data_IF_555964713635
#
_entry.id   IF_555964713635
#
_cell.length_a   1.000
_cell.length_b   1.000
_cell.length_c   1.000
_cell.angle_alpha   90.00
_cell.angle_beta   90.00
_cell.angle_gamma   90.00
#
_symmetry.space_group_name_H-M   'P 1'
#
loop_
_entity.id
_entity.type
_entity.pdbx_description
1 polymer ?
#
# COMPACT_ATOMS: atom_id res chain seq x y z
N UNK A 1 8.27 1.94 -2.45
CA UNK A 1 7.83 3.17 -1.48
C UNK A 1 8.98 3.65 -0.35
N UNK A 2 9.52 4.88 -0.43
CA UNK A 2 10.47 5.17 0.55
C UNK A 2 10.07 6.03 1.51
N UNK A 3 10.50 5.75 2.79
CA UNK A 3 10.14 6.43 3.99
C UNK A 3 10.89 6.63 4.71
N UNK A 4 11.25 8.32 4.57
CA UNK A 4 12.23 9.48 5.01
C UNK A 4 11.86 9.15 6.25
N UNK A 5 11.31 9.57 6.85
CA UNK A 5 10.54 8.95 8.75
C UNK A 5 9.44 8.13 8.49
N UNK A 6 10.29 6.87 9.17
CA UNK A 6 9.41 5.81 9.57
C UNK A 6 7.97 6.02 10.46
N UNK A 7 7.98 6.87 11.26
CA UNK A 7 6.91 6.98 12.31
C UNK A 7 6.16 8.21 11.27
N UNK A 8 6.65 8.88 10.32
CA UNK A 8 5.25 9.89 9.60
C UNK A 8 5.03 9.63 8.27
N UNK A 9 3.96 9.04 7.57
CA UNK A 9 3.33 9.13 6.39
C UNK A 9 3.45 9.86 5.87
N UNK A 10 3.50 11.04 6.44
CA UNK A 10 3.20 12.56 5.49
C UNK A 10 5.02 12.18 4.97
N UNK A 11 5.74 11.79 5.16
CA UNK A 11 7.14 11.78 4.76
C UNK A 11 7.42 10.23 3.64
N UNK A 12 6.55 9.76 3.58
CA UNK A 12 6.36 8.39 2.54
C UNK A 12 6.44 8.85 1.26
N UNK A 13 7.02 8.28 0.40
CA UNK A 13 7.08 8.49 -1.27
C UNK A 13 6.87 6.84 -2.02
N UNK A 14 5.86 7.03 -2.49
CA UNK A 14 5.79 5.90 -4.05
C UNK A 14 6.59 6.54 -5.24
N UNK A 15 7.41 5.74 -5.61
CA UNK A 15 8.69 5.44 -6.36
C UNK A 15 8.39 4.47 -7.53
N UNK A 16 8.74 4.81 -8.60
CA UNK A 16 9.02 3.95 -9.85
C UNK A 16 9.99 4.11 -10.73
N UNK A 17 10.15 3.17 -11.71
CA UNK A 17 11.07 3.87 -12.73
C UNK A 17 10.79 2.04 -13.29
N UNK A 18 9.60 2.52 -14.96
CA UNK A 18 9.81 1.28 -15.89
C UNK A 18 10.15 2.14 -16.95
N UNK A 19 10.96 0.53 -17.80
CA UNK A 19 11.52 0.94 -18.83
C UNK A 19 10.48 1.71 -20.11
N UNK A 20 10.85 3.16 -21.29
CA UNK A 20 10.02 3.46 -21.92
C UNK A 20 8.94 2.76 -22.68
N UNK A 21 9.55 1.72 -23.33
CA UNK A 21 8.84 0.81 -24.36
C UNK A 21 7.83 -0.33 -23.58
N UNK A 22 7.67 0.19 -22.29
CA UNK A 22 6.29 -0.39 -21.47
C UNK A 22 5.00 0.37 -22.08
N UNK A 23 5.50 1.59 -22.74
CA UNK A 23 3.88 2.31 -23.23
C UNK A 23 3.11 2.34 -22.09
N UNK A 24 3.36 2.91 -21.01
CA UNK A 24 2.18 2.97 -19.75
C UNK A 24 1.55 4.17 -19.60
N UNK A 25 0.62 4.66 -19.63
CA UNK A 25 -0.36 5.21 -19.74
C UNK A 25 -0.71 6.03 -18.09
N UNK A 26 -0.83 5.57 -16.92
CA UNK A 26 -1.06 5.63 -15.91
C UNK A 26 -0.46 4.32 -15.01
N UNK A 27 -0.26 4.56 -13.61
CA UNK A 27 -0.21 3.91 -12.32
C UNK A 27 -1.65 4.31 -11.21
N UNK A 28 -2.01 3.26 -11.24
CA UNK A 28 -3.15 3.20 -10.31
C UNK A 28 -2.27 2.68 -8.71
N UNK A 29 -1.94 3.15 -7.59
CA UNK A 29 -1.66 3.10 -6.18
C UNK A 29 -3.30 2.27 -5.57
N UNK A 30 -2.92 1.57 -4.52
CA UNK A 30 -4.19 1.18 -3.69
C UNK A 30 -3.63 1.33 -2.33
N UNK A 31 -4.44 1.94 -1.55
CA UNK A 31 -4.12 1.80 0.00
C UNK A 31 -5.28 0.73 0.63
N UNK A 32 -5.05 -0.83 1.32
CA UNK A 32 -5.80 -1.56 1.22
C UNK A 32 -5.69 -2.23 2.72
N UNK A 33 -6.86 -2.45 3.40
CA UNK A 33 -6.64 -2.96 4.52
C UNK A 33 -7.86 -3.75 4.82
N UNK A 34 -8.01 -5.45 4.87
CA UNK A 34 -8.58 -6.33 4.93
C UNK A 34 -9.82 -6.06 6.13
N UNK A 35 -11.32 -6.52 5.91
CA UNK A 35 -12.12 -6.26 6.90
C UNK A 35 -11.30 -7.80 8.41
N UNK A 36 -12.12 -7.26 9.28
CA UNK A 36 -11.43 -8.47 10.54
C UNK A 36 -12.53 -8.72 11.45
N UNK A 37 -13.16 -9.83 12.14
CA UNK A 37 -13.87 -9.86 12.90
C UNK A 37 -12.80 -10.59 13.78
N UNK A 38 -12.98 -10.39 15.29
CA UNK A 38 -12.12 -11.31 16.52
C UNK A 38 -13.15 -11.23 17.41
N UNK A 39 -13.13 -12.00 18.40
CA UNK A 39 -13.94 -12.37 19.94
C UNK A 39 -13.14 -12.39 20.63
N UNK A 40 -12.84 -11.99 21.78
CA UNK A 40 -12.41 -11.64 22.76
C UNK A 40 -12.90 -11.38 24.14
N UNK A 41 -12.93 -12.36 25.13
CA UNK A 41 -13.83 -12.49 26.46
C UNK A 41 -15.03 -11.60 25.86
N UNK A 42 -15.63 -12.83 24.95
CA UNK A 42 -17.09 -12.15 25.10
C UNK A 42 -17.21 -11.02 24.10
N UNK A 43 -16.21 -10.16 24.07
CA UNK A 43 -16.45 -8.67 23.41
C UNK A 43 -16.27 -8.87 21.90
N UNK A 44 -16.95 -8.18 20.99
CA UNK A 44 -17.31 -8.50 19.64
C UNK A 44 -16.61 -7.28 19.03
N UNK A 45 -15.38 -7.37 18.33
CA UNK A 45 -14.20 -6.53 17.46
C UNK A 45 -14.47 -6.61 15.85
N UNK A 46 -14.57 -5.76 15.52
CA UNK A 46 -15.27 -5.95 13.96
C UNK A 46 -14.21 -4.60 13.64
N UNK A 47 -13.24 -4.90 12.47
CA UNK A 47 -12.62 -4.03 11.72
C UNK A 47 -13.23 -3.62 10.43
N UNK A 48 -13.42 -2.92 10.01
CA UNK A 48 -13.77 -2.45 8.72
C UNK A 48 -12.91 -2.55 7.65
N UNK A 49 -13.21 -3.28 6.04
CA UNK A 49 -12.17 -2.79 4.93
C UNK A 49 -12.23 -1.67 4.28
N UNK A 50 -10.73 -1.14 4.49
CA UNK A 50 -10.39 -0.05 3.59
C UNK A 50 -10.04 -0.54 2.21
N UNK A 51 -10.30 0.49 1.20
CA UNK A 51 -10.14 0.37 0.14
C UNK A 51 -10.20 1.58 -0.97
N UNK A 52 -8.76 2.21 -0.75
CA UNK A 52 -8.95 3.96 -1.61
C UNK A 52 -7.62 3.34 -2.95
N UNK A 53 -8.26 4.28 -3.64
CA UNK A 53 -7.49 4.46 -5.35
C UNK A 53 -6.64 5.63 -5.26
N UNK A 54 -5.34 5.75 -5.92
CA UNK A 54 -4.82 7.18 -6.18
C UNK A 54 -4.59 6.82 -7.98
N UNK A 55 -4.57 7.49 -8.91
CA UNK A 55 -4.12 7.32 -9.96
C UNK A 55 -2.73 8.46 -10.25
N UNK A 56 -1.89 8.24 -10.86
CA UNK A 56 -0.86 8.18 -11.43
C UNK A 56 -0.96 8.41 -13.10
N UNK A 57 -0.68 9.66 -13.74
CA UNK A 57 -0.64 9.68 -15.09
C UNK A 57 0.88 9.72 -15.34
N UNK A 58 1.40 8.98 -16.35
CA UNK A 58 3.23 9.00 -16.87
C UNK A 58 2.72 10.15 -18.16
N UNK A 59 3.47 10.83 -18.62
CA UNK A 59 4.22 11.46 -19.76
C UNK A 59 4.83 10.02 -20.13
N UNK A 60 4.19 10.20 -21.62
CA UNK A 60 4.98 9.05 -22.62
C UNK A 60 6.29 9.28 -22.15
N UNK A 61 7.87 9.87 -21.94
CA UNK A 61 8.61 10.48 -21.55
C UNK A 61 9.25 9.79 -20.32
N UNK A 62 8.27 10.31 -19.32
CA UNK A 62 8.44 9.96 -18.32
C UNK A 62 8.35 8.45 -17.59
N UNK A 63 8.89 7.68 -17.74
CA UNK A 63 8.86 6.47 -16.79
C UNK A 63 9.29 6.18 -15.76
N UNK A 64 9.51 6.94 -15.13
CA UNK A 64 10.30 7.17 -13.80
C UNK A 64 9.80 8.23 -12.98
N UNK A 65 9.21 8.42 -11.58
CA UNK A 65 9.52 9.06 -10.95
C UNK A 65 9.11 8.86 -9.67
N UNK A 66 8.60 10.16 -8.43
CA UNK A 66 7.85 9.78 -7.14
C UNK A 66 6.62 10.44 -7.12
N UNK A 67 5.73 10.06 -6.22
CA UNK A 67 4.74 11.03 -5.43
C UNK A 67 4.47 10.89 -3.90
N UNK A 68 4.01 11.83 -3.21
CA UNK A 68 3.62 11.33 -2.12
C UNK A 68 2.37 10.54 -1.39
N UNK A 69 2.30 10.32 -0.69
CA UNK A 69 1.12 9.35 -0.28
C UNK A 69 0.20 10.63 -0.19
N UNK A 70 -0.96 10.19 -0.49
CA UNK A 70 -2.46 11.00 -0.33
C UNK A 70 -3.13 11.28 1.01
N UNK A 71 -3.08 12.80 1.17
CA UNK A 71 -3.63 13.35 2.52
C UNK A 71 -4.49 12.44 3.16
N UNK A 72 -5.69 11.71 2.31
CA UNK A 72 -6.67 10.75 3.00
C UNK A 72 -6.01 9.50 3.66
N UNK A 73 -4.97 9.05 2.71
CA UNK A 73 -4.18 7.55 3.00
C UNK A 73 -3.45 8.36 4.06
N UNK A 74 -2.37 9.09 4.12
CA UNK A 74 -1.73 9.25 5.61
C UNK A 74 -2.89 9.53 6.63
N UNK A 75 -3.96 10.20 6.73
CA UNK A 75 -4.56 10.63 7.31
C UNK A 75 -5.24 9.28 8.14
N UNK A 76 -5.80 8.53 7.69
CA UNK A 76 -6.13 7.33 7.84
C UNK A 76 -4.78 5.90 8.70
N UNK A 77 -3.84 6.19 7.97
CA UNK A 77 -2.35 5.39 8.64
C UNK A 77 -2.41 6.40 9.74
N UNK A 78 -2.43 7.04 9.91
CA UNK A 78 -2.05 7.92 11.87
C UNK A 78 -3.40 7.38 12.43
N UNK A 79 -4.84 7.67 11.95
CA UNK A 79 -6.01 7.01 12.73
C UNK A 79 -5.76 5.71 13.48
N UNK A 80 -4.98 4.82 12.20
CA UNK A 80 -4.85 3.49 12.47
C UNK A 80 -3.87 3.37 13.73
N UNK A 81 -2.29 3.90 13.57
CA UNK A 81 -1.60 3.64 14.32
C UNK A 81 -2.33 4.22 15.24
N UNK A 82 -2.86 5.14 16.10
CA UNK A 82 -3.23 5.88 17.30
C UNK A 82 -4.10 4.82 17.71
N UNK A 83 -5.21 4.02 17.12
CA UNK A 83 -6.50 3.30 17.27
C UNK A 83 -5.47 2.24 18.11
N UNK A 84 -4.42 1.75 17.49
CA UNK A 84 -3.40 0.07 17.73
C UNK A 84 -2.70 0.70 19.36
N UNK A 85 -2.52 2.23 19.24
CA UNK A 85 -1.05 2.27 20.34
C UNK A 85 -2.40 2.40 21.83
N UNK A 86 -3.63 2.99 21.18
CA UNK A 86 -4.22 2.70 22.54
C UNK A 86 -5.16 1.55 22.82
N UNK A 87 -5.44 0.40 21.63
CA UNK A 87 -5.78 -0.48 22.38
C UNK A 87 -4.71 -1.62 22.55
N UNK A 88 -3.75 -1.48 22.96
CA UNK A 88 -2.94 -1.93 23.34
C UNK A 88 -2.80 -2.32 24.99
N UNK A 89 -3.19 -3.05 25.83
CA UNK A 89 -3.45 -3.32 27.36
C UNK A 89 -1.58 -3.46 27.64
N UNK A 90 -0.72 -2.97 28.32
CA UNK A 90 0.81 -3.00 28.51
C UNK A 90 1.59 -2.89 27.35
N UNK A 91 3.02 -2.72 27.53
CA UNK A 91 4.05 -3.27 26.49
C UNK A 91 4.62 -4.98 26.60
N UNK A 92 3.96 -5.18 27.48
CA UNK A 92 4.29 -6.56 27.79
C UNK A 92 3.30 -7.87 26.69
N UNK A 93 2.16 -7.26 26.35
CA UNK A 93 1.15 -8.17 25.37
C UNK A 93 1.47 -7.56 23.58
N UNK A 94 2.52 -6.47 23.14
CA UNK A 94 2.24 -5.85 22.48
C UNK A 94 2.50 -6.70 21.07
N UNK A 95 3.52 -8.03 21.14
CA UNK A 95 3.37 -8.79 20.28
C UNK A 95 2.31 -10.22 19.74
N UNK A 96 1.33 -9.79 20.72
CA UNK A 96 0.28 -10.67 20.71
C UNK A 96 -0.75 -9.64 19.76
N UNK A 97 -0.49 -8.39 19.94
CA UNK A 97 -1.54 -7.60 19.03
C UNK A 97 -0.68 -7.02 17.12
N UNK A 98 -1.86 -8.11 16.56
CA UNK A 98 -0.97 -8.39 14.73
C UNK A 98 -0.98 -6.60 14.28
N UNK A 99 0.45 -6.33 13.68
CA UNK A 99 0.62 -5.00 13.26
C UNK A 99 0.01 -4.66 11.99
N UNK A 100 -0.18 -3.24 11.82
CA UNK A 100 -1.54 -3.19 11.16
C UNK A 100 -1.47 -3.67 9.62
N UNK A 101 -3.32 -4.09 9.72
CA UNK A 101 -3.32 -5.26 8.75
C UNK A 101 -3.74 -4.16 6.85
N UNK A 102 -2.82 -3.30 6.91
CA UNK A 102 -3.40 -2.66 5.77
C UNK A 102 -1.74 -2.55 4.82
N UNK A 103 -2.18 -2.49 3.58
CA UNK A 103 -0.76 -2.48 2.86
C UNK A 103 -0.84 -1.18 1.62
N UNK A 104 -0.28 -1.32 1.07
CA UNK A 104 -0.15 -0.45 -0.45
C UNK A 104 0.35 -1.15 -1.50
N UNK A 105 -0.85 -1.39 -2.54
CA UNK A 105 -0.49 -1.93 -3.19
C UNK A 105 -0.47 -1.24 -4.76
N UNK A 106 0.35 -1.59 -6.37
CA UNK A 106 -0.14 -0.74 -7.30
C UNK A 106 -0.76 -1.51 -8.44
N UNK A 107 -0.95 -1.22 -9.92
CA UNK A 107 -1.11 -1.40 -11.14
C UNK A 107 -0.84 -0.50 -12.13
N UNK A 108 -0.59 -1.02 -13.31
CA UNK A 108 -0.09 -0.08 -14.60
C UNK A 108 -1.56 -0.23 -15.75
N UNK A 109 -1.60 0.42 -15.97
CA UNK A 109 -2.48 0.64 -17.84
C UNK A 109 -1.45 1.35 -18.86
N UNK A 110 -1.75 0.41 -19.76
CA UNK A 110 -0.84 0.48 -21.06
C UNK A 110 -2.10 1.55 -21.74
N UNK A 111 -1.36 2.30 -22.76
CA UNK A 111 -2.06 3.16 -23.67
C UNK A 111 -3.29 1.99 -24.88
N UNK A 112 -3.01 0.95 -24.81
CA UNK A 112 -3.68 0.61 -25.43
C UNK A 112 -4.30 -0.34 -24.91
N UNK A 113 -4.90 0.02 -23.69
CA UNK A 113 -5.84 -0.03 -23.00
C UNK A 113 -5.51 -1.74 -21.95
N UNK A 114 -4.46 -2.47 -22.18
CA UNK A 114 -4.33 -3.47 -21.41
C UNK A 114 -3.69 -3.71 -20.18
N UNK A 115 -4.35 -4.15 -19.10
CA UNK A 115 -3.57 -4.10 -17.95
C UNK A 115 -2.37 -4.70 -17.90
N UNK A 116 -1.50 -3.97 -18.18
CA UNK A 116 0.31 -4.84 -18.82
C UNK A 116 0.57 -4.60 -17.28
N UNK A 117 1.20 -5.58 -17.05
CA UNK A 117 2.12 -6.06 -16.06
C UNK A 117 3.23 -6.28 -16.29
N UNK A 118 4.50 -5.16 -16.21
CA UNK A 118 5.94 -4.92 -16.77
C UNK A 118 6.40 -6.69 -17.08
N UNK A 119 6.62 -6.98 -17.97
CA UNK A 119 7.26 -8.28 -17.93
C UNK A 119 9.07 -8.61 -17.34
N UNK A 120 9.32 -7.33 -17.07
CA UNK A 120 10.53 -7.34 -16.18
C UNK A 120 10.87 -6.04 -15.25
N UNK A 121 11.27 -6.68 -13.84
CA UNK A 121 11.94 -7.58 -13.77
C UNK A 121 10.50 -8.71 -12.81
N UNK A 122 10.46 -9.37 -13.29
CA UNK A 122 9.42 -10.60 -12.71
C UNK A 122 9.74 -10.41 -11.13
N UNK A 123 9.21 -9.69 -9.96
CA UNK A 123 9.16 -9.99 -9.18
C UNK A 123 7.53 -9.72 -8.60
N UNK A 124 7.06 -10.60 -9.05
CA UNK A 124 5.61 -11.15 -8.91
C UNK A 124 5.63 -11.20 -7.13
N UNK A 125 6.28 -11.88 -6.29
CA UNK A 125 6.32 -12.37 -5.40
C UNK A 125 7.59 -11.96 -4.56
N UNK A 126 8.54 -10.58 -4.52
CA UNK A 126 9.23 -10.21 -3.51
C UNK A 126 8.59 -8.85 -2.58
N UNK A 127 8.66 -9.65 -1.45
CA UNK A 127 8.22 -8.23 -0.19
C UNK A 127 9.47 -8.54 0.41
N UNK A 128 10.47 -7.60 0.09
CA UNK A 128 11.67 -7.34 0.76
C UNK A 128 11.28 -6.20 2.22
N UNK A 129 11.86 -6.60 3.01
CA UNK A 129 12.28 -5.48 3.89
C UNK A 129 13.64 -5.09 3.17
N UNK A 130 13.19 -3.84 2.47
CA UNK A 130 14.90 -3.25 2.21
C UNK A 130 15.62 -2.67 3.96
N UNK A 131 16.88 -2.03 3.36
CA UNK A 131 17.14 -1.15 4.55
C UNK A 131 15.41 -0.62 5.10
N UNK A 132 15.31 0.13 6.73
CA UNK A 132 14.08 0.54 7.58
C UNK A 132 13.57 1.59 6.40
N UNK A 133 14.50 2.29 5.26
CA UNK A 133 14.16 3.42 4.96
C UNK A 133 13.47 2.95 3.49
N UNK A 134 13.11 1.53 2.67
CA UNK A 134 12.26 1.26 1.49
C UNK A 134 11.82 -0.13 1.99
N UNK A 135 10.34 0.11 1.39
CA UNK A 135 9.58 -0.70 0.98
C UNK A 135 9.08 -1.18 -0.32
N UNK A 136 8.85 -2.55 -0.65
CA UNK A 136 8.67 -2.90 -2.14
C UNK A 136 7.34 -2.61 -1.96
N UNK A 137 6.21 -2.20 -2.92
CA UNK A 137 5.28 -1.95 -2.98
C UNK A 137 4.58 -3.11 -3.98
N UNK A 138 3.57 -3.93 -3.56
CA UNK A 138 3.08 -5.17 -4.38
C UNK A 138 2.87 -5.03 -5.56
N UNK A 139 2.70 -6.02 -6.56
CA UNK A 139 1.64 -5.69 -7.81
C UNK A 139 0.41 -6.34 -6.76
N UNK A 140 -1.22 -5.25 -7.59
CA UNK A 140 -2.30 -5.98 -7.49
C UNK A 140 -3.04 -6.89 -8.30
N UNK A 141 -3.56 -7.86 -7.98
CA UNK A 141 -4.79 -8.97 -9.22
C UNK A 141 -5.67 -8.14 -9.37
N UNK A 142 -6.47 -8.08 -9.88
CA UNK A 142 -7.85 -7.69 -10.15
C UNK A 142 -9.00 -8.00 -9.40
N UNK A 143 -8.67 -9.51 -9.40
CA UNK A 143 -9.35 -10.52 -8.05
C UNK A 143 -9.24 -10.00 -6.73
N UNK A 144 -8.29 -9.38 -6.54
CA UNK A 144 -7.84 -8.88 -4.90
C UNK A 144 -8.83 -7.48 -4.56
N UNK A 145 -9.20 -6.41 -6.04
CA UNK A 145 -9.97 -5.65 -5.27
C UNK A 145 -11.49 -5.86 -5.68
N UNK A 146 -12.00 -5.06 -4.98
CA UNK A 146 -13.69 -4.87 -5.17
C UNK A 146 -14.29 -6.62 -4.58
N UNK A 147 -13.35 -7.52 -3.99
CA UNK A 147 -14.58 -8.72 -3.70
C UNK A 147 -15.60 -8.29 -2.93
N UNK A 148 -16.86 -8.63 -3.35
CA UNK A 148 -18.01 -8.84 -2.36
C UNK A 148 -18.04 -9.74 -1.14
#
# INVERSE_FOLDING_TARGET
MWKTNQKDPSSHYLMWNFHPDNNLDYLSFYFLKERGYSITEDMHHYQPEIQMDFRQQLSGEQTYGFTKLPEEWTDNIKAENNLMASAIPDRFFSEFFLPPQYYIGWRSKSHDGNDDVPPFPRNRNGFGSGDGSIEFVRFIDRQELYQK
#
